data_IF_893079881007
#
_entry.id   IF_893079881007
#
_cell.length_a   1.000
_cell.length_b   1.000
_cell.length_c   1.000
_cell.angle_alpha   90.00
_cell.angle_beta   90.00
_cell.angle_gamma   90.00
#
_symmetry.space_group_name_H-M   'P 1'
#
loop_
_entity.id
_entity.type
_entity.pdbx_description
1 polymer ?
#
# COMPACT_ATOMS: atom_id res chain seq x y z
N UNK A 1 -53.69 -38.30 -52.44
CA UNK A 1 -52.34 -37.10 -52.23
C UNK A 1 -52.64 -36.65 -50.66
N UNK A 2 -53.39 -36.41 -50.40
CA UNK A 2 -53.91 -35.52 -49.20
C UNK A 2 -53.06 -36.79 -47.92
N UNK A 3 -52.87 -37.55 -48.33
CA UNK A 3 -52.61 -38.37 -46.41
C UNK A 3 -51.07 -38.42 -46.72
N UNK A 4 -49.95 -38.36 -47.88
CA UNK A 4 -49.02 -38.93 -48.17
C UNK A 4 -48.30 -36.88 -47.47
N UNK A 5 -48.77 -35.97 -47.71
CA UNK A 5 -48.48 -34.26 -47.68
C UNK A 5 -48.28 -34.37 -45.85
N UNK A 6 -49.40 -35.12 -45.16
CA UNK A 6 -49.49 -35.01 -43.81
C UNK A 6 -47.82 -35.91 -42.95
N UNK A 7 -47.20 -37.08 -43.28
CA UNK A 7 -46.75 -38.09 -42.71
C UNK A 7 -45.08 -37.37 -43.17
N UNK A 8 -45.15 -36.26 -44.25
CA UNK A 8 -43.61 -35.54 -44.69
C UNK A 8 -43.89 -34.51 -43.64
N UNK A 9 -45.03 -33.56 -43.87
CA UNK A 9 -44.97 -32.49 -42.64
C UNK A 9 -44.50 -32.54 -41.11
N UNK A 10 -45.04 -34.23 -40.68
CA UNK A 10 -44.92 -34.82 -39.64
C UNK A 10 -43.43 -35.34 -39.24
N UNK A 11 -42.60 -35.58 -40.77
CA UNK A 11 -41.20 -35.72 -40.89
C UNK A 11 -40.50 -35.07 -40.35
N UNK A 12 -40.52 -33.73 -41.46
CA UNK A 12 -40.11 -32.41 -41.22
C UNK A 12 -39.62 -31.81 -39.86
N UNK A 13 -40.94 -32.01 -39.00
CA UNK A 13 -41.44 -31.29 -37.32
C UNK A 13 -40.27 -32.23 -36.55
N UNK A 14 -40.33 -33.71 -36.98
CA UNK A 14 -39.99 -34.44 -36.11
C UNK A 14 -37.86 -34.16 -36.36
N UNK A 15 -37.47 -33.73 -36.97
CA UNK A 15 -36.32 -33.61 -37.84
C UNK A 15 -35.82 -32.34 -37.24
N UNK A 16 -36.59 -30.98 -36.90
CA UNK A 16 -35.81 -29.91 -35.99
C UNK A 16 -35.48 -29.90 -34.63
N UNK A 17 -35.87 -30.78 -33.42
CA UNK A 17 -35.67 -31.27 -32.61
C UNK A 17 -33.99 -31.78 -31.98
N UNK A 18 -33.21 -31.79 -33.30
CA UNK A 18 -32.03 -32.42 -32.69
C UNK A 18 -30.85 -31.21 -33.04
N UNK A 19 -31.04 -30.23 -32.22
CA UNK A 19 -30.30 -29.22 -32.29
C UNK A 19 -29.29 -29.49 -31.34
N UNK A 20 -28.16 -29.60 -32.09
CA UNK A 20 -26.51 -29.67 -31.24
C UNK A 20 -26.43 -29.03 -30.17
N UNK A 21 -26.38 -29.21 -29.08
CA UNK A 21 -26.12 -28.63 -27.75
C UNK A 21 -24.79 -28.12 -27.88
N UNK A 22 -23.89 -28.82 -28.68
CA UNK A 22 -22.47 -28.32 -28.77
C UNK A 22 -22.24 -27.16 -29.94
N UNK A 23 -23.50 -26.61 -30.41
CA UNK A 23 -23.43 -25.46 -31.38
C UNK A 23 -23.23 -24.01 -30.44
N UNK A 24 -24.92 -24.10 -29.36
CA UNK A 24 -24.75 -23.22 -28.80
C UNK A 24 -23.62 -22.56 -27.60
N UNK A 25 -23.18 -23.96 -27.10
CA UNK A 25 -21.80 -23.63 -26.16
C UNK A 25 -20.56 -23.30 -26.70
N UNK A 26 -20.32 -22.68 -27.71
CA UNK A 26 -18.96 -22.04 -27.67
C UNK A 26 -18.86 -20.72 -26.94
N UNK A 27 -18.06 -21.25 -26.24
CA UNK A 27 -16.88 -20.49 -25.48
C UNK A 27 -16.66 -18.84 -25.98
N UNK A 28 -17.24 -17.77 -25.67
CA UNK A 28 -16.63 -17.05 -26.77
C UNK A 28 -15.01 -16.81 -26.78
N UNK A 29 -14.57 -17.03 -27.78
CA UNK A 29 -13.39 -17.11 -28.31
C UNK A 29 -11.74 -16.15 -27.46
N UNK A 30 -12.51 -14.74 -27.01
CA UNK A 30 -12.68 -13.52 -26.91
C UNK A 30 -12.76 -13.27 -25.55
N UNK A 31 -13.59 -14.33 -24.34
CA UNK A 31 -13.74 -14.12 -23.21
C UNK A 31 -12.32 -14.63 -22.20
N UNK A 32 -11.82 -13.59 -21.30
CA UNK A 32 -10.65 -14.10 -20.51
C UNK A 32 -11.15 -14.53 -19.07
N UNK A 33 -11.89 -15.90 -19.30
CA UNK A 33 -12.03 -16.27 -18.40
C UNK A 33 -11.07 -16.47 -17.27
N UNK A 34 -11.39 -16.75 -15.68
CA UNK A 34 -10.41 -17.08 -14.89
C UNK A 34 -9.57 -18.12 -14.71
N UNK A 35 -10.14 -19.37 -15.58
CA UNK A 35 -9.88 -20.49 -15.58
C UNK A 35 -8.62 -20.91 -17.29
N UNK A 36 -8.95 -19.67 -18.17
CA UNK A 36 -7.87 -20.12 -19.47
C UNK A 36 -6.68 -19.10 -19.35
N UNK A 37 -6.89 -17.92 -18.86
CA UNK A 37 -5.57 -16.85 -18.07
C UNK A 37 -4.24 -17.62 -17.93
N UNK A 38 -4.29 -18.33 -16.49
CA UNK A 38 -3.65 -19.40 -16.68
C UNK A 38 -2.72 -20.53 -17.57
N UNK A 39 -3.38 -20.58 -18.78
CA UNK A 39 -2.84 -21.75 -19.60
C UNK A 39 -1.89 -21.29 -20.27
N UNK A 40 -1.37 -20.32 -19.95
CA UNK A 40 -0.18 -19.76 -21.02
C UNK A 40 0.50 -18.66 -19.96
N UNK A 41 2.29 -18.50 -20.09
CA UNK A 41 3.18 -17.70 -19.39
C UNK A 41 2.26 -15.94 -19.84
N UNK A 42 2.02 -15.67 -20.96
CA UNK A 42 1.03 -14.22 -21.34
C UNK A 42 0.14 -14.05 -20.35
N UNK A 43 -0.99 -14.99 -20.07
CA UNK A 43 -2.01 -15.14 -19.07
C UNK A 43 -1.38 -14.77 -17.93
N UNK A 44 -0.74 -15.50 -17.78
CA UNK A 44 -0.01 -15.48 -16.03
C UNK A 44 0.31 -14.07 -16.30
N UNK A 45 1.62 -13.76 -16.94
CA UNK A 45 1.62 -12.42 -16.89
C UNK A 45 0.73 -10.76 -16.72
N UNK A 46 -0.27 -11.43 -17.13
CA UNK A 46 -1.53 -10.58 -17.50
C UNK A 46 -2.33 -10.10 -16.33
N UNK A 47 -2.34 -11.43 -15.17
CA UNK A 47 -3.09 -11.72 -14.09
C UNK A 47 -1.99 -10.95 -13.31
N UNK A 48 -0.83 -11.10 -13.27
CA UNK A 48 0.61 -10.21 -12.63
C UNK A 48 0.30 -9.06 -12.47
N UNK A 49 0.10 -8.42 -13.86
CA UNK A 49 -0.14 -7.10 -14.41
C UNK A 49 -1.75 -6.78 -13.53
N UNK A 50 -2.86 -7.52 -13.67
CA UNK A 50 -4.17 -7.19 -13.03
C UNK A 50 -3.71 -6.68 -11.85
N UNK A 51 -3.25 -7.76 -11.00
CA UNK A 51 -2.98 -7.87 -9.74
C UNK A 51 -2.09 -6.51 -9.02
N UNK A 52 -1.17 -5.91 -9.85
CA UNK A 52 -0.40 -4.26 -9.56
C UNK A 52 -1.58 -3.39 -9.97
N UNK A 53 -2.86 -3.64 -10.89
CA UNK A 53 -3.50 -2.07 -11.00
C UNK A 53 -5.01 -2.48 -9.45
N UNK A 54 -4.40 -3.47 -8.58
CA UNK A 54 -5.10 -3.22 -7.61
C UNK A 54 -4.86 -2.48 -6.49
N UNK A 55 -3.69 -2.08 -6.75
CA UNK A 55 -3.03 -1.32 -5.64
C UNK A 55 -3.26 0.64 -6.32
N UNK A 56 -3.84 0.77 -7.68
CA UNK A 56 -3.50 2.16 -8.69
C UNK A 56 -5.28 2.60 -7.93
N UNK A 57 -6.29 1.87 -7.72
CA UNK A 57 -7.34 2.25 -7.39
C UNK A 57 -7.68 3.42 -6.32
N UNK A 58 -8.66 4.15 -6.09
CA UNK A 58 -8.72 5.18 -5.17
C UNK A 58 -9.07 4.61 -3.55
N UNK A 59 -9.78 2.88 -3.76
CA UNK A 59 -9.49 2.69 -2.37
C UNK A 59 -8.69 1.61 -1.93
N UNK A 60 -6.91 2.44 -2.53
CA UNK A 60 -6.00 1.53 -2.49
C UNK A 60 -5.09 3.25 -2.56
N UNK A 61 -3.73 2.49 -2.93
CA UNK A 61 -2.73 3.55 -2.73
C UNK A 61 -3.20 5.07 -3.66
N UNK A 62 -3.85 4.16 -4.87
CA UNK A 62 -4.58 5.70 -5.37
C UNK A 62 -5.26 6.97 -4.24
N UNK A 63 -5.83 6.29 -3.51
CA UNK A 63 -5.95 7.31 -2.59
C UNK A 63 -6.40 7.11 -1.02
N UNK A 64 -7.12 5.98 -0.43
CA UNK A 64 -7.54 5.62 0.26
C UNK A 64 -6.57 5.42 1.77
N UNK A 65 -5.70 4.53 1.04
CA UNK A 65 -4.33 3.85 2.04
C UNK A 65 -3.63 5.08 2.48
N UNK A 66 -3.65 5.95 1.70
CA UNK A 66 -2.94 7.25 1.86
C UNK A 66 -3.31 8.54 2.81
N UNK A 67 -4.47 9.12 2.41
CA UNK A 67 -5.64 10.36 2.60
C UNK A 67 -6.11 9.97 3.85
N UNK A 68 -6.49 8.67 3.84
CA UNK A 68 -7.01 8.35 5.07
C UNK A 68 -6.30 8.17 6.58
N UNK A 69 -4.95 7.76 6.51
CA UNK A 69 -4.00 8.40 7.60
C UNK A 69 -3.37 9.04 7.91
N UNK A 70 -3.61 10.04 6.70
CA UNK A 70 -3.54 11.48 6.73
C UNK A 70 -4.05 12.84 7.97
N UNK A 71 -5.58 12.18 7.18
CA UNK A 71 -6.49 12.50 8.02
C UNK A 71 -6.54 12.36 9.75
N UNK A 72 -6.48 11.04 10.11
CA UNK A 72 -6.31 10.23 11.18
C UNK A 72 -4.80 11.71 12.27
N UNK A 73 -3.71 11.35 11.00
CA UNK A 73 -2.63 12.49 11.56
C UNK A 73 -2.93 13.48 11.70
N UNK A 74 -3.94 14.11 11.21
CA UNK A 74 -4.17 15.79 11.30
C UNK A 74 -3.78 16.87 10.38
N UNK A 75 -2.79 16.07 9.40
CA UNK A 75 -2.49 16.43 8.01
C UNK A 75 -3.00 17.38 6.70
N UNK A 76 -4.19 16.22 6.59
CA UNK A 76 -5.22 16.50 5.48
C UNK A 76 -6.75 17.05 6.44
N UNK A 77 -7.02 18.44 5.29
CA UNK A 77 -8.89 18.67 5.43
C UNK A 77 -9.13 18.31 3.88
N UNK A 78 -10.34 18.77 3.83
CA UNK A 78 -11.33 18.75 2.98
C UNK A 78 -12.04 19.91 2.76
N UNK A 79 -11.99 20.18 1.00
CA UNK A 79 -13.54 21.23 1.47
C UNK A 79 -14.48 21.70 1.27
N UNK A 80 -15.25 20.15 1.47
CA UNK A 80 -16.65 19.88 2.19
C UNK A 80 -16.69 19.44 3.11
N UNK A 81 -17.61 19.53 4.42
CA UNK A 81 -18.20 19.14 5.26
C UNK A 81 -18.99 17.63 5.53
N UNK A 82 -17.92 16.87 4.53
CA UNK A 82 -18.53 15.07 5.26
C UNK A 82 -17.91 14.54 6.25
N UNK A 83 -19.00 13.87 6.95
CA UNK A 83 -18.68 13.59 8.43
C UNK A 83 -17.76 12.14 8.63
N UNK A 84 -17.31 11.71 7.66
CA UNK A 84 -16.44 10.71 7.03
C UNK A 84 -15.40 10.97 7.22
N UNK A 85 -14.83 12.14 6.79
CA UNK A 85 -13.47 12.74 7.23
C UNK A 85 -12.99 13.32 8.51
N UNK A 86 -14.30 13.98 8.86
CA UNK A 86 -14.10 14.86 10.20
C UNK A 86 -14.34 13.51 11.48
N UNK A 87 -15.01 12.38 11.05
CA UNK A 87 -14.29 10.87 11.57
C UNK A 87 -12.93 10.58 12.21
N UNK A 88 -12.45 10.77 11.43
CA UNK A 88 -10.45 10.38 11.48
C UNK A 88 -10.00 11.42 12.31
N UNK A 89 -10.25 12.81 11.48
CA UNK A 89 -9.46 13.65 12.29
C UNK A 89 -9.87 14.46 13.84
N UNK A 90 -11.76 13.63 14.60
CA UNK A 90 -11.73 13.94 15.45
C UNK A 90 -11.40 12.20 16.47
N UNK A 91 -10.91 11.26 16.07
CA UNK A 91 -10.66 10.02 15.97
C UNK A 91 -11.83 9.33 16.96
N UNK A 92 -12.92 9.38 16.35
CA UNK A 92 -14.43 8.99 16.21
C UNK A 92 -15.15 8.18 15.43
N UNK A 93 -14.17 7.41 14.63
CA UNK A 93 -14.59 6.76 13.59
C UNK A 93 -16.15 5.90 13.71
N UNK A 94 -16.88 6.01 13.26
CA UNK A 94 -17.94 5.24 12.92
C UNK A 94 -17.82 3.73 12.18
N UNK A 95 -18.30 3.03 12.56
CA UNK A 95 -18.56 1.39 12.19
C UNK A 95 -18.94 1.25 10.79
N UNK A 96 -19.54 2.15 10.29
CA UNK A 96 -20.36 2.51 8.79
C UNK A 96 -19.59 3.36 8.08
N UNK A 97 -18.35 3.18 8.44
CA UNK A 97 -17.56 4.37 7.62
C UNK A 97 -17.04 3.85 6.34
N UNK A 98 -17.73 4.77 5.05
CA UNK A 98 -17.86 4.22 3.66
C UNK A 98 -15.50 3.90 3.30
N UNK A 99 -14.91 5.13 3.83
CA UNK A 99 -13.79 5.18 3.90
C UNK A 99 -12.94 3.81 4.33
N UNK A 100 -13.86 3.26 5.57
CA UNK A 100 -13.05 2.33 6.14
C UNK A 100 -13.12 1.02 5.61
N UNK A 101 -14.58 0.71 5.26
CA UNK A 101 -14.90 -0.24 4.37
C UNK A 101 -14.19 -0.34 2.78
N UNK A 102 -14.08 0.31 2.22
CA UNK A 102 -13.29 0.57 1.43
C UNK A 102 -11.95 0.32 1.06
N UNK A 103 -11.32 0.52 2.52
CA UNK A 103 -9.78 0.11 2.47
C UNK A 103 -10.04 -1.52 2.68
N UNK A 104 -10.65 -2.11 3.93
CA UNK A 104 -10.80 -3.36 3.53
C UNK A 104 -11.18 -4.25 2.52
N UNK A 105 -12.38 -3.49 1.51
CA UNK A 105 -12.76 -4.66 0.38
C UNK A 105 -11.60 -4.84 -0.38
N UNK A 106 -11.25 -3.52 -0.24
CA UNK A 106 -10.31 -3.19 -0.95
C UNK A 106 -8.86 -4.27 -1.47
N UNK A 107 -8.77 -4.36 0.16
CA UNK A 107 -7.45 -5.11 0.71
C UNK A 107 -7.62 -6.58 0.05
N UNK A 108 -8.93 -7.03 0.56
CA UNK A 108 -9.44 -8.49 0.18
C UNK A 108 -9.31 -8.47 -1.58
N UNK A 109 -9.73 -7.56 -2.26
CA UNK A 109 -9.85 -8.16 -3.61
C UNK A 109 -8.48 -8.27 -4.19
N UNK A 110 -7.07 -7.20 -3.13
CA UNK A 110 -6.25 -7.38 -3.60
C UNK A 110 -5.37 -8.55 -3.46
N UNK A 111 -5.39 -8.99 -1.84
CA UNK A 111 -5.40 -10.37 -1.31
C UNK A 111 -5.61 -12.05 -2.43
N UNK A 112 -6.78 -11.68 -2.57
CA UNK A 112 -7.43 -12.97 -3.75
C UNK A 112 -6.81 -12.85 -5.18
N UNK A 113 -7.04 -11.50 -5.49
CA UNK A 113 -5.69 -11.52 -6.78
C UNK A 113 -4.36 -12.28 -6.56
N UNK A 114 -3.83 -11.85 -5.85
CA UNK A 114 -2.33 -12.50 -5.26
C UNK A 114 -2.17 -14.27 -4.94
N UNK A 115 -3.42 -14.71 -4.41
CA UNK A 115 -3.59 -15.83 -3.80
C UNK A 115 -4.21 -16.56 -5.34
N UNK A 116 -5.29 -16.25 -5.87
CA UNK A 116 -4.77 -16.96 -7.40
C UNK A 116 -3.84 -17.07 -8.02
N UNK A 117 -2.92 -15.95 -8.67
CA UNK A 117 -1.25 -15.82 -8.50
C UNK A 117 -0.50 -17.25 -8.15
N UNK A 118 -0.62 -17.48 -6.63
CA UNK A 118 0.53 -17.65 -5.87
C UNK A 118 -0.08 -19.93 -6.43
N UNK A 119 -1.18 -19.62 -6.03
CA UNK A 119 -2.00 -21.27 -6.22
C UNK A 119 -1.80 -21.31 -8.14
N UNK A 120 -2.41 -20.42 -8.97
CA UNK A 120 -2.56 -21.18 -10.27
C UNK A 120 -1.48 -21.03 -10.71
N UNK A 121 -0.19 -20.03 -10.82
CA UNK A 121 0.85 -20.07 -11.70
C UNK A 121 1.64 -21.39 -10.90
N UNK A 122 1.56 -21.69 -9.78
CA UNK A 122 2.60 -22.88 -9.16
C UNK A 122 1.62 -24.35 -9.77
N UNK A 123 0.63 -24.58 -10.12
CA UNK A 123 0.23 -25.44 -10.51
C UNK A 123 -0.11 -25.57 -12.32
N UNK A 124 0.80 -24.58 -13.02
CA UNK A 124 0.87 -24.37 -14.57
C UNK A 124 1.83 -25.51 -15.00
N UNK A 125 1.46 -26.36 -16.07
CA UNK A 125 2.32 -27.58 -16.68
C UNK A 125 3.83 -26.74 -16.74
N UNK A 126 4.81 -27.34 -16.64
CA UNK A 126 6.23 -26.78 -17.16
C UNK A 126 6.37 -26.62 -18.76
N UNK A 127 5.34 -26.98 -19.34
CA UNK A 127 5.40 -26.27 -20.92
C UNK A 127 4.87 -25.07 -21.10
N UNK A 128 3.86 -25.14 -20.07
CA UNK A 128 3.23 -23.81 -20.29
C UNK A 128 3.78 -22.45 -19.58
N UNK A 129 4.90 -22.42 -19.01
CA UNK A 129 6.02 -21.56 -17.94
C UNK A 129 7.00 -21.58 -17.94
N UNK A 130 8.19 -20.93 -17.91
CA UNK A 130 9.45 -21.22 -17.95
C UNK A 130 9.48 -20.64 -16.18
N UNK A 131 10.65 -21.87 -15.48
CA UNK A 131 10.48 -22.09 -14.38
C UNK A 131 11.13 -20.77 -13.51
N UNK A 132 12.01 -20.04 -14.43
CA UNK A 132 11.92 -18.60 -13.48
C UNK A 132 11.23 -17.46 -13.54
N UNK A 133 9.91 -17.32 -14.93
CA UNK A 133 9.03 -16.64 -14.81
C UNK A 133 8.22 -16.96 -13.43
N UNK A 134 7.93 -18.57 -13.31
CA UNK A 134 6.69 -19.10 -12.16
C UNK A 134 7.42 -18.35 -11.16
N UNK A 135 8.59 -18.64 -10.49
CA UNK A 135 9.17 -17.95 -9.45
C UNK A 135 8.96 -16.74 -9.14
N UNK A 136 9.41 -15.92 -10.06
CA UNK A 136 9.23 -14.44 -10.50
C UNK A 136 7.76 -13.94 -10.21
N UNK A 137 6.89 -14.51 -10.74
CA UNK A 137 4.93 -14.52 -10.59
C UNK A 137 4.85 -14.52 -9.30
N UNK A 138 5.19 -15.78 -8.73
CA UNK A 138 4.76 -16.19 -7.21
C UNK A 138 5.24 -15.18 -6.57
N UNK A 139 6.72 -15.00 -6.12
CA UNK A 139 7.04 -14.11 -5.82
C UNK A 139 6.88 -12.78 -5.19
N UNK A 140 6.48 -12.14 -6.47
CA UNK A 140 5.73 -10.56 -6.41
C UNK A 140 3.88 -10.82 -5.91
N UNK A 141 3.13 -12.17 -6.35
CA UNK A 141 2.36 -11.71 -5.83
C UNK A 141 2.50 -12.05 -4.33
N UNK A 142 3.36 -13.09 -3.35
CA UNK A 142 3.65 -13.19 -2.27
C UNK A 142 3.92 -11.43 -1.54
N UNK A 143 4.62 -10.73 -2.47
CA UNK A 143 4.95 -9.27 -1.77
C UNK A 143 3.63 -8.46 -1.95
N UNK A 144 2.60 -8.36 -3.20
CA UNK A 144 1.47 -7.56 -3.12
C UNK A 144 0.80 -8.29 -2.07
N UNK A 145 0.61 -9.93 -1.33
CA UNK A 145 -0.56 -9.98 -0.47
C UNK A 145 0.04 -9.70 0.61
N UNK A 146 1.70 -9.60 1.19
CA UNK A 146 2.03 -9.45 2.07
C UNK A 146 1.89 -7.74 2.62
N UNK A 147 2.18 -6.78 1.39
CA UNK A 147 1.96 -5.19 1.41
C UNK A 147 0.46 -5.54 1.97
N UNK A 148 -0.20 -5.66 1.36
CA UNK A 148 -2.06 -6.00 1.65
C UNK A 148 -2.06 -5.95 2.87
N UNK A 149 -1.30 -7.09 3.48
CA UNK A 149 -2.11 -7.73 4.88
C UNK A 149 -0.89 -6.69 6.38
N UNK A 150 0.10 -5.91 5.72
CA UNK A 150 0.74 -5.35 6.47
C UNK A 150 0.00 -3.77 6.69
N UNK A 151 -0.77 -3.52 5.67
CA UNK A 151 -1.48 -2.50 5.57
C UNK A 151 -3.03 -2.56 6.50
N UNK A 152 -3.65 -3.84 6.47
CA UNK A 152 -4.47 -4.18 6.83
C UNK A 152 -4.40 -4.30 8.60
N UNK A 153 -3.57 -5.12 8.64
CA UNK A 153 -2.87 -5.37 10.23
C UNK A 153 -2.75 -4.11 10.67
N UNK A 154 -1.84 -2.94 10.54
CA UNK A 154 -1.65 -1.40 10.94
C UNK A 154 -3.18 -0.86 11.31
N UNK A 155 -4.09 -0.83 10.27
CA UNK A 155 -5.09 -0.07 10.28
C UNK A 155 -6.24 -0.98 11.27
N UNK A 156 -6.09 -2.62 11.23
CA UNK A 156 -7.40 -3.07 12.09
C UNK A 156 -7.02 -3.93 12.90
N UNK A 157 -5.55 -3.91 13.06
CA UNK A 157 -5.26 -5.10 14.30
C UNK A 157 -5.51 -6.70 13.83
N UNK A 158 -6.17 -7.57 14.18
CA UNK A 158 -6.96 -9.52 13.86
C UNK A 158 -7.52 -8.91 12.73
N UNK A 159 -6.88 -9.64 11.30
CA UNK A 159 -8.06 -9.84 10.59
C UNK A 159 -8.18 -10.82 9.81
N UNK A 160 -9.07 -11.74 9.20
CA UNK A 160 -8.92 -12.86 8.45
C UNK A 160 -7.49 -13.16 8.17
N UNK A 161 -6.59 -13.94 7.96
CA UNK A 161 -5.89 -14.45 7.35
C UNK A 161 -6.37 -15.80 6.24
N UNK A 162 -6.76 -14.94 4.75
CA UNK A 162 -6.83 -15.95 3.77
C UNK A 162 -5.51 -15.83 2.76
N UNK A 163 -5.22 -16.93 2.46
CA UNK A 163 -3.95 -17.55 1.51
C UNK A 163 -4.64 -18.29 0.50
N UNK A 164 -5.16 -18.61 0.40
CA UNK A 164 -5.85 -19.45 -0.80
C UNK A 164 -6.61 -18.46 -1.68
N UNK A 165 -7.35 -19.17 -3.26
CA UNK A 165 -8.44 -18.42 -3.93
C UNK A 165 -9.60 -18.68 -3.23
N UNK A 166 -10.28 -17.69 -2.92
CA UNK A 166 -11.75 -17.51 -2.70
C UNK A 166 -12.58 -18.47 -3.64
N UNK A 167 -13.21 -19.48 -3.45
CA UNK A 167 -14.29 -20.29 -4.34
C UNK A 167 -15.75 -20.05 -3.75
N UNK A 168 -16.51 -20.95 -5.02
CA UNK A 168 -17.87 -20.71 -5.00
C UNK A 168 -18.38 -21.74 -3.13
N UNK A 169 -17.36 -22.55 -2.72
CA UNK A 169 -18.07 -23.79 -1.81
C UNK A 169 -17.53 -23.41 -0.82
N UNK A 170 -16.20 -22.27 -0.92
CA UNK A 170 -15.62 -22.19 0.56
C UNK A 170 -16.32 -21.41 1.73
N UNK A 171 -16.01 -21.61 3.22
CA UNK A 171 -16.55 -20.60 4.40
C UNK A 171 -16.38 -19.59 3.80
N UNK A 172 -16.90 -18.54 3.71
CA UNK A 172 -16.38 -16.95 3.87
C UNK A 172 -16.76 -16.54 5.13
N UNK A 173 -17.27 -17.35 6.27
CA UNK A 173 -17.44 -17.20 7.45
C UNK A 173 -16.07 -17.03 8.47
N UNK A 174 -14.89 -16.66 7.96
CA UNK A 174 -13.92 -16.84 8.51
C UNK A 174 -13.66 -16.08 9.62
N UNK A 175 -13.33 -16.12 10.92
CA UNK A 175 -12.97 -15.38 11.85
C UNK A 175 -11.55 -14.71 11.82
N UNK A 176 -11.24 -13.83 12.57
CA UNK A 176 -9.92 -12.51 12.82
C UNK A 176 -8.94 -13.54 13.01
N UNK A 177 -7.54 -13.69 12.60
CA UNK A 177 -6.51 -14.02 12.98
C UNK A 177 -6.00 -13.10 13.99
N UNK A 178 -5.07 -13.75 14.98
CA UNK A 178 -4.03 -12.48 16.00
C UNK A 178 -3.29 -12.08 15.06
N UNK A 179 -2.68 -10.79 15.64
CA UNK A 179 -2.18 -9.94 15.26
C UNK A 179 -0.18 -10.60 14.77
N UNK A 180 -0.12 -11.82 15.47
CA UNK A 180 1.04 -12.08 15.83
C UNK A 180 0.85 -13.56 14.49
N UNK A 181 -0.36 -13.86 13.95
CA UNK A 181 -0.32 -14.76 12.86
C UNK A 181 -0.43 -14.28 11.65
N UNK A 182 -0.91 -12.73 11.84
CA UNK A 182 -0.42 -12.19 10.10
C UNK A 182 0.63 -11.85 10.27
N UNK A 183 1.61 -10.81 10.87
CA UNK A 183 2.81 -11.16 10.57
C UNK A 183 4.08 -12.17 10.32
N UNK A 184 3.55 -13.14 10.96
CA UNK A 184 4.12 -14.13 10.36
C UNK A 184 3.91 -14.71 9.00
N UNK A 185 2.98 -14.61 8.56
CA UNK A 185 2.59 -14.84 7.14
C UNK A 185 3.18 -14.21 6.35
N UNK A 186 3.04 -12.35 6.78
CA UNK A 186 3.54 -11.33 6.11
C UNK A 186 5.04 -11.76 6.30
N UNK A 187 6.00 -11.82 7.19
CA UNK A 187 7.71 -12.16 6.96
C UNK A 187 7.98 -13.16 6.26
N UNK A 188 6.72 -14.71 6.19
CA UNK A 188 7.45 -15.61 5.54
C UNK A 188 6.80 -15.41 3.60
N UNK A 189 6.20 -14.64 3.28
CA UNK A 189 5.91 -14.51 1.93
C UNK A 189 7.07 -13.28 1.35
N UNK A 190 7.33 -12.47 2.75
CA UNK A 190 8.60 -11.19 2.58
C UNK A 190 9.93 -11.64 2.36
N UNK A 191 10.03 -12.98 3.31
CA UNK A 191 11.68 -13.88 2.71
C UNK A 191 11.31 -14.18 1.89
N UNK A 192 10.66 -14.97 0.66
CA UNK A 192 10.30 -15.50 -0.22
C UNK A 192 10.30 -14.41 -1.34
N UNK A 193 9.73 -13.54 -1.06
CA UNK A 193 10.21 -12.22 -2.70
C UNK A 193 11.65 -11.41 -2.19
N UNK A 194 12.16 -11.55 -1.13
CA UNK A 194 13.27 -11.27 -1.46
C UNK A 194 14.15 -11.98 -2.00
N UNK A 195 13.86 -12.91 -2.72
CA UNK A 195 14.60 -13.89 -4.05
C UNK A 195 14.44 -13.33 -5.24
N UNK A 196 13.91 -12.05 -5.75
CA UNK A 196 13.58 -11.64 -6.41
C UNK A 196 14.67 -10.88 -6.93
N UNK A 197 14.63 -11.11 -8.23
CA UNK A 197 16.15 -10.44 -9.19
C UNK A 197 15.83 -8.58 -8.76
N UNK A 198 17.06 -8.12 -8.58
CA UNK A 198 16.79 -6.76 -8.00
C UNK A 198 17.28 -5.51 -8.93
N UNK A 199 17.60 -6.03 -10.32
CA UNK A 199 16.91 -5.19 -11.58
C UNK A 199 16.64 -5.93 -13.00
N UNK A 200 15.77 -5.67 -13.47
CA UNK A 200 15.18 -5.57 -14.47
C UNK A 200 15.44 -5.72 -15.95
N UNK A 201 14.91 -5.45 -17.01
CA UNK A 201 15.29 -4.98 -18.18
C UNK A 201 15.42 -3.58 -18.45
N UNK A 202 14.90 -3.15 -18.21
CA UNK A 202 14.69 -1.46 -17.48
C UNK A 202 14.38 -0.77 -16.25
N UNK A 203 15.07 1.12 -16.53
CA UNK A 203 14.55 1.14 -14.85
C UNK A 203 12.59 1.30 -14.94
N UNK A 204 11.91 1.69 -15.61
CA UNK A 204 10.56 1.34 -15.93
C UNK A 204 9.98 0.25 -14.67
N UNK A 205 10.50 -1.14 -15.31
CA UNK A 205 9.70 -2.07 -15.15
C UNK A 205 11.08 -2.61 -13.28
N UNK A 206 11.94 -1.97 -12.83
CA UNK A 206 13.08 -2.11 -12.28
C UNK A 206 12.18 -1.52 -11.00
N UNK A 207 11.57 -0.13 -11.08
CA UNK A 207 10.67 0.66 -10.02
C UNK A 207 9.46 0.16 -10.18
N UNK A 208 8.78 -0.34 -11.42
CA UNK A 208 7.52 -0.34 -11.31
C UNK A 208 7.50 -1.95 -10.71
N UNK A 209 7.77 -2.89 -10.78
CA UNK A 209 7.62 -4.13 -10.50
C UNK A 209 8.67 -4.70 -9.00
N UNK A 210 8.04 -5.82 -7.89
CA UNK A 210 9.11 -5.55 -7.12
C UNK A 210 10.15 -6.28 -7.25
N UNK A 211 11.17 -5.91 -6.51
CA UNK A 211 12.44 -6.56 -6.57
C UNK A 211 13.27 -7.07 -5.40
N UNK A 212 14.01 -7.95 -5.36
CA UNK A 212 14.23 -8.45 -3.74
C UNK A 212 14.73 -7.29 -2.84
N UNK A 213 15.52 -5.84 -3.34
CA UNK A 213 15.39 -5.01 -2.84
C UNK A 213 14.09 -4.42 -2.05
N UNK A 214 12.81 -4.09 -2.89
CA UNK A 214 11.78 -3.50 -2.81
C UNK A 214 11.21 -4.61 -1.23
N UNK A 215 11.04 -6.10 -1.42
CA UNK A 215 11.54 -6.81 -0.35
C UNK A 215 11.90 -6.90 0.73
N UNK A 216 13.42 -6.91 0.79
CA UNK A 216 13.94 -6.42 1.65
C UNK A 216 13.72 -4.96 2.34
N UNK A 217 13.25 -4.21 2.02
CA UNK A 217 12.68 -2.56 2.16
C UNK A 217 11.59 -3.00 3.26
N UNK A 218 10.92 -3.28 2.21
CA UNK A 218 9.33 -3.69 2.99
C UNK A 218 9.50 -4.54 4.54
N UNK A 219 10.37 -5.72 4.19
CA UNK A 219 10.20 -6.46 5.28
C UNK A 219 11.57 -5.81 6.42
N UNK A 220 12.54 -5.05 6.30
CA UNK A 220 12.68 -4.12 7.56
C UNK A 220 11.84 -3.47 8.05
N UNK A 221 10.84 -2.76 7.37
CA UNK A 221 9.64 -2.11 7.91
C UNK A 221 9.04 -2.48 8.98
N UNK A 222 8.60 -3.85 8.48
CA UNK A 222 7.77 -5.13 9.42
C UNK A 222 8.11 -5.46 10.50
N UNK A 223 9.49 -5.91 10.34
CA UNK A 223 10.57 -6.00 11.78
C UNK A 223 10.78 -5.07 12.78
N UNK A 224 10.65 -3.52 12.48
CA UNK A 224 10.53 -2.10 13.34
C UNK A 224 9.36 -2.62 14.11
N UNK A 225 8.29 -2.78 12.81
CA UNK A 225 7.01 -2.65 13.43
C UNK A 225 6.58 -3.20 14.74
N UNK A 226 7.45 -4.95 14.76
CA UNK A 226 6.79 -6.26 15.43
C UNK A 226 7.64 -5.87 15.80
N UNK A 227 8.90 -5.41 16.65
CA UNK A 227 10.59 -5.17 17.62
C UNK A 227 10.06 -4.94 18.49
N UNK A 228 8.50 -4.28 18.96
CA UNK A 228 8.01 -3.73 20.49
C UNK A 228 7.53 -5.21 20.62
N UNK A 229 7.47 -5.83 20.22
CA UNK A 229 6.28 -7.39 20.61
C UNK A 229 7.38 -8.44 20.28
N UNK A 230 8.52 -8.62 19.40
CA UNK A 230 9.32 -9.66 19.02
C UNK A 230 10.68 -9.49 19.02
N UNK A 231 10.86 -8.44 19.50
CA UNK A 231 12.28 -8.07 19.54
C UNK A 231 13.32 -7.92 18.33
N UNK A 232 13.00 -7.73 17.46
CA UNK A 232 12.89 -7.78 15.72
C UNK A 232 14.04 -6.65 15.34
N UNK A 233 14.11 -6.21 16.21
CA UNK A 233 15.25 -4.22 16.07
C UNK A 233 16.66 -4.83 14.97
N UNK A 234 17.13 -6.25 15.43
CA UNK A 234 18.11 -6.39 14.66
C UNK A 234 18.21 -6.98 13.22
N UNK A 235 17.38 -7.56 13.14
CA UNK A 235 17.00 -8.14 11.42
C UNK A 235 16.37 -6.40 10.72
N UNK A 236 15.46 -5.56 11.35
CA UNK A 236 15.15 -4.58 10.58
C UNK A 236 16.48 -4.12 10.36
N UNK A 237 17.63 -2.84 11.31
CA UNK A 237 18.59 -2.65 11.11
C UNK A 237 19.62 -3.27 10.09
N UNK A 238 20.01 -4.51 10.30
CA UNK A 238 20.30 -5.23 9.00
C UNK A 238 19.86 -5.49 8.10
N UNK A 239 18.71 -5.17 7.80
CA UNK A 239 18.61 -5.58 6.19
C UNK A 239 18.38 -4.05 5.46
N UNK A 240 17.76 -2.85 6.52
CA UNK A 240 17.97 -1.53 6.16
C UNK A 240 19.13 -1.33 5.63
N UNK A 241 19.96 -1.73 6.51
CA UNK A 241 21.47 -1.61 6.33
C UNK A 241 21.70 -2.06 4.70
N UNK A 242 21.53 -3.66 4.44
CA UNK A 242 21.55 -4.38 3.17
C UNK A 242 21.10 -3.56 2.36
N UNK A 243 19.76 -2.73 2.09
CA UNK A 243 18.68 -2.13 1.01
C UNK A 243 19.61 -0.36 1.01
N UNK A 244 20.02 -0.26 2.10
CA UNK A 244 20.98 1.43 1.88
C UNK A 244 22.45 1.15 0.99
N UNK A 245 23.35 -0.24 1.05
CA UNK A 245 24.30 -0.79 0.42
C UNK A 245 24.33 -1.29 -1.19
N UNK A 246 23.22 -1.77 -1.24
CA UNK A 246 22.70 -2.89 -2.69
C UNK A 246 21.76 -2.07 -3.41
N UNK A 247 20.71 -1.49 -3.07
CA UNK A 247 19.96 -1.03 -4.16
C UNK A 247 19.92 -0.03 -5.44
N UNK A 248 21.35 0.60 -4.98
CA UNK A 248 21.64 1.47 -5.70
C UNK A 248 20.65 2.72 -5.72
N UNK A 249 19.69 2.93 -5.00
CA UNK A 249 19.01 4.07 -4.83
C UNK A 249 19.54 5.16 -3.92
N UNK A 250 18.99 6.59 -4.58
CA UNK A 250 20.29 7.72 -3.44
C UNK A 250 19.14 8.79 -3.90
N UNK A 251 18.90 9.39 -2.83
CA UNK A 251 18.35 10.76 -2.37
C UNK A 251 19.01 11.43 -3.30
N UNK A 252 18.21 12.76 -4.38
CA UNK A 252 18.41 13.59 -5.38
C UNK A 252 18.40 14.65 -4.40
N UNK A 253 19.40 16.10 -4.57
CA UNK A 253 19.34 16.88 -4.16
C UNK A 253 18.06 17.77 -4.12
N UNK A 254 17.53 18.06 -5.17
CA UNK A 254 16.28 18.34 -4.87
C UNK A 254 15.25 17.16 -4.83
N UNK A 255 14.33 17.63 -3.81
CA UNK A 255 13.14 16.95 -2.97
C UNK A 255 12.24 16.70 -4.07
N UNK A 256 12.02 17.92 -4.77
CA UNK A 256 11.09 17.67 -5.96
C UNK A 256 10.71 17.09 -6.88
N UNK A 257 12.02 16.55 -7.24
CA UNK A 257 12.38 15.74 -8.36
C UNK A 257 11.81 14.12 -8.28
N UNK A 258 11.33 13.99 -6.68
CA UNK A 258 10.82 12.93 -6.31
C UNK A 258 9.53 12.29 -7.38
N UNK A 259 8.58 13.25 -6.82
CA UNK A 259 7.21 13.92 -7.44
C UNK A 259 7.13 14.12 -8.55
N UNK A 260 8.17 14.62 -9.36
CA UNK A 260 7.65 15.28 -10.14
C UNK A 260 8.07 14.88 -12.08
N UNK A 261 9.20 13.64 -11.43
CA UNK A 261 10.04 12.78 -12.36
C UNK A 261 9.70 10.75 -12.28
N UNK A 262 9.29 10.24 -13.04
CA UNK A 262 9.09 9.00 -12.80
C UNK A 262 10.12 7.96 -12.68
N UNK A 263 10.40 7.04 -11.87
CA UNK A 263 11.27 5.71 -11.62
C UNK A 263 12.81 6.60 -11.04
N UNK A 264 12.43 7.83 -10.19
CA UNK A 264 13.48 8.23 -9.39
C UNK A 264 14.85 7.73 -8.92
N UNK A 265 16.01 8.34 -8.97
CA UNK A 265 17.16 7.34 -8.11
C UNK A 265 16.66 7.17 -6.52
N UNK A 266 15.20 7.87 -5.59
CA UNK A 266 15.33 7.98 -4.56
C UNK A 266 14.26 6.51 -4.85
N UNK A 267 13.47 6.14 -5.41
CA UNK A 267 12.83 5.11 -5.50
C UNK A 267 12.94 3.98 -5.27
N UNK A 268 12.42 2.74 -4.44
CA UNK A 268 12.68 1.41 -4.90
C UNK A 268 11.60 0.68 -5.37
N UNK A 269 10.16 1.19 -5.53
CA UNK A 269 9.40 0.58 -5.58
C UNK A 269 8.35 1.48 -5.78
N UNK A 270 7.88 1.86 -7.05
CA UNK A 270 6.66 2.75 -7.57
C UNK A 270 5.62 2.11 -8.21
N UNK A 271 4.04 2.45 -7.52
CA UNK A 271 3.10 1.76 -8.81
C UNK A 271 3.15 3.16 -9.97
N UNK A 272 3.04 2.48 -10.85
CA UNK A 272 3.30 3.27 -12.17
C UNK A 272 1.52 3.51 -12.63
N UNK A 273 1.22 4.33 -12.73
CA UNK A 273 0.06 5.25 -13.42
C UNK A 273 0.19 5.79 -15.16
N UNK A 274 -0.37 5.85 -15.77
CA UNK A 274 -0.57 5.79 -17.15
C UNK A 274 -1.89 6.84 -17.77
N UNK A 275 -1.96 6.83 -18.80
CA UNK A 275 -3.38 7.49 -19.50
C UNK A 275 -4.43 6.61 -19.46
N UNK A 276 -4.46 5.47 -19.02
CA UNK A 276 -5.41 4.11 -19.18
C UNK A 276 -5.54 4.10 -17.47
N UNK A 277 -4.50 4.45 -16.56
CA UNK A 277 -4.68 4.33 -15.35
C UNK A 277 -4.17 5.57 -14.21
N UNK A 278 -5.15 6.46 -14.91
CA UNK A 278 -4.76 7.67 -13.78
C UNK A 278 -4.47 8.04 -12.15
N UNK A 279 -3.93 8.80 -11.94
CA UNK A 279 -3.58 9.20 -11.02
C UNK A 279 -4.91 9.80 -9.64
N UNK A 280 -5.58 9.05 -8.99
CA UNK A 280 -6.69 9.17 -8.11
C UNK A 280 -6.11 10.72 -7.26
N UNK A 281 -4.66 10.75 -6.48
CA UNK A 281 -4.50 11.45 -5.27
C UNK A 281 -3.96 13.07 -6.52
N UNK A 282 -3.62 12.60 -7.68
CA UNK A 282 -3.11 14.11 -8.24
C UNK A 282 -4.85 14.52 -8.42
N UNK A 283 -6.04 13.82 -9.13
CA UNK A 283 -6.92 14.42 -8.99
C UNK A 283 -7.47 15.27 -7.97
N UNK A 284 -7.50 14.70 -7.38
CA UNK A 284 -8.32 14.98 -5.47
C UNK A 284 -6.90 16.41 -4.79
N UNK A 285 -5.49 16.21 -5.59
CA UNK A 285 -4.75 17.40 -4.90
C UNK A 285 -5.30 18.58 -5.29
N UNK A 286 -5.40 18.31 -7.16
CA UNK A 286 -6.12 19.61 -7.59
C UNK A 286 -6.26 20.55 -6.91
N UNK A 287 -5.90 21.90 -6.94
CA UNK A 287 -6.51 23.14 -6.63
C UNK A 287 -7.90 23.88 -6.78
N UNK A 288 -8.23 23.18 -8.10
CA UNK A 288 -9.65 23.58 -8.83
C UNK A 288 -10.75 22.79 -8.53
N UNK A 289 -10.15 20.74 -8.16
CA UNK A 289 -11.12 19.83 -7.93
C UNK A 289 -12.23 20.02 -7.02
N UNK A 290 -13.14 19.81 -7.31
CA UNK A 290 -14.35 19.51 -6.38
C UNK A 290 -14.81 19.15 -5.09
N UNK A 291 -13.74 17.94 -5.54
CA UNK A 291 -13.51 17.14 -4.34
C UNK A 291 -11.88 17.03 -3.73
N UNK A 292 -11.07 18.13 -3.46
CA UNK A 292 -10.43 18.61 -3.20
C UNK A 292 -9.54 18.35 -1.56
N UNK A 293 -8.65 17.57 -1.46
CA UNK A 293 -7.75 17.78 -0.51
C UNK A 293 -6.91 18.71 -0.20
N UNK A 294 -6.72 19.28 0.99
CA UNK A 294 -5.61 19.84 1.04
C UNK A 294 -4.72 20.02 2.55
N UNK A 295 -3.73 20.42 2.47
CA UNK A 295 -3.13 20.65 4.25
C UNK A 295 -3.70 21.68 4.96
N UNK A 296 -3.01 20.65 6.35
CA UNK A 296 -4.03 21.26 7.24
C UNK A 296 -4.07 22.92 7.66
N UNK A 297 -3.19 23.30 7.00
CA UNK A 297 -3.09 24.84 7.05
C UNK A 297 -1.66 25.29 8.02
N UNK A 298 -1.40 25.89 8.52
CA UNK A 298 -0.13 26.77 8.90
C UNK A 298 0.46 25.87 9.95
N UNK A 299 -0.05 25.27 10.55
CA UNK A 299 0.18 24.16 11.79
C UNK A 299 0.88 23.28 11.16
N UNK A 300 0.56 22.73 9.93
CA UNK A 300 1.63 21.75 9.42
C UNK A 300 2.78 22.07 8.57
N UNK A 301 2.47 23.34 8.25
CA UNK A 301 3.53 23.92 7.35
C UNK A 301 4.97 24.20 8.74
N UNK A 302 4.71 24.73 10.05
CA UNK A 302 5.36 25.27 10.98
C UNK A 302 5.93 23.76 11.45
N UNK A 303 5.51 22.78 11.44
CA UNK A 303 6.46 21.36 11.64
C UNK A 303 7.85 21.20 11.17
N UNK A 304 8.21 22.37 9.69
CA UNK A 304 9.35 22.19 9.02
C UNK A 304 9.91 23.43 9.77
N UNK A 305 11.53 23.02 10.36
CA UNK A 305 12.46 24.35 10.36
C UNK A 305 13.02 25.14 9.40
N UNK A 306 13.05 26.13 10.28
CA UNK A 306 13.77 27.37 8.85
C UNK A 306 14.98 26.70 8.16
N UNK A 307 14.34 26.70 6.72
CA UNK A 307 15.75 26.67 5.66
C UNK A 307 15.13 25.32 5.32
N UNK A 308 14.26 24.81 5.52
CA UNK A 308 14.02 23.14 5.32
C UNK A 308 13.62 23.58 3.39
N UNK A 309 13.89 22.78 3.01
CA UNK A 309 13.89 22.52 1.28
C UNK A 309 12.62 21.90 1.60
N UNK A 310 12.18 20.97 2.15
CA UNK A 310 11.21 20.06 1.72
C UNK A 310 9.91 21.15 1.91
N UNK A 311 9.74 21.79 2.43
CA UNK A 311 8.29 22.91 2.81
C UNK A 311 7.59 23.23 2.20
N UNK A 312 8.07 24.07 1.11
CA UNK A 312 7.68 24.75 0.01
C UNK A 312 7.26 23.44 -1.02
N UNK A 313 7.50 22.95 -1.08
CA UNK A 313 7.67 21.62 -2.15
C UNK A 313 6.19 20.99 -1.57
N UNK A 314 6.85 20.30 -0.78
CA UNK A 314 5.31 19.62 0.50
C UNK A 314 4.29 20.34 0.20
N UNK A 315 4.12 21.70 0.97
CA UNK A 315 3.21 22.56 1.36
C UNK A 315 3.41 23.64 0.76
N UNK A 316 2.21 23.74 -0.58
CA UNK A 316 1.98 25.45 -1.37
C UNK A 316 1.22 26.08 -1.48
N UNK A 317 0.94 27.38 -1.29
CA UNK A 317 0.07 28.35 -1.79
C UNK A 317 -0.39 28.25 -3.38
N UNK A 318 -1.54 28.01 -3.67
CA UNK A 318 -1.45 28.32 -5.21
C UNK A 318 -1.32 29.98 -5.19
N UNK A 319 -1.93 30.77 -4.39
CA UNK A 319 -1.79 32.36 -4.76
C UNK A 319 -1.57 32.93 -3.94
N UNK A 320 -0.99 34.22 -3.30
CA UNK A 320 -1.36 35.11 -2.27
C UNK A 320 -2.20 35.10 -1.46
N UNK A 321 -3.32 35.15 -2.41
CA UNK A 321 -4.78 35.69 -2.04
C UNK A 321 -5.44 34.71 -1.60
N UNK A 322 -5.39 33.38 -1.42
CA UNK A 322 -6.09 32.04 -1.47
C UNK A 322 -5.42 31.78 0.06
N UNK A 323 -6.20 31.62 1.03
CA UNK A 323 -5.55 31.00 2.52
C UNK A 323 -4.94 29.63 3.00
N UNK A 324 -5.34 28.92 1.33
CA UNK A 324 -5.33 27.35 1.93
C UNK A 324 -3.50 27.08 1.35
N UNK A 325 -3.09 26.29 2.39
CA UNK A 325 -2.11 25.00 2.26
C UNK A 325 -2.49 24.01 0.99
N UNK A 326 -1.70 23.72 0.07
CA UNK A 326 -2.25 22.11 -1.25
C UNK A 326 -1.15 21.57 -0.74
N UNK A 327 -1.06 20.09 -1.19
CA UNK A 327 -0.41 19.05 -1.29
C UNK A 327 0.42 19.42 -2.42
N UNK A 328 1.62 19.38 -2.19
CA UNK A 328 2.37 19.29 -3.63
C UNK A 328 3.02 18.31 -3.91
N UNK A 329 3.37 17.29 -2.84
CA UNK A 329 3.61 15.94 -3.43
C UNK A 329 2.69 15.02 -4.68
N UNK A 330 1.94 15.31 -4.89
CA UNK A 330 0.45 15.17 -5.96
C UNK A 330 -0.27 16.09 -6.81
N UNK A 331 0.70 16.93 -7.48
CA UNK A 331 0.75 18.11 -8.48
C UNK A 331 0.51 17.89 -10.28
N UNK A 332 0.45 17.29 -10.34
CA UNK A 332 0.85 16.94 -11.74
C UNK A 332 -0.70 16.58 -11.95
N UNK A 333 -1.70 17.24 -12.24
CA UNK A 333 -2.79 17.32 -12.31
C UNK A 333 -3.19 16.90 -14.09
N UNK A 334 -2.50 17.23 -15.28
CA UNK A 334 -3.21 17.32 -16.64
C UNK A 334 -1.95 16.53 -17.67
N UNK A 335 -1.41 15.58 -17.32
CA UNK A 335 -2.39 14.30 -17.43
C UNK A 335 -2.22 14.08 -15.70
N UNK A 336 -2.68 13.79 -15.46
CA UNK A 336 -2.89 13.23 -13.76
C UNK A 336 -2.35 11.47 -13.82
N UNK A 337 -0.96 11.45 -14.57
CA UNK A 337 -0.35 10.40 -14.72
C UNK A 337 0.89 9.97 -13.89
N UNK A 338 1.23 11.16 -12.18
CA UNK A 338 2.48 10.87 -11.53
C UNK A 338 2.04 9.50 -10.94
N UNK A 339 3.51 8.66 -10.83
CA UNK A 339 3.57 7.67 -9.94
C UNK A 339 3.53 7.90 -8.30
N UNK A 340 3.12 7.22 -7.64
CA UNK A 340 3.26 6.86 -6.26
C UNK A 340 4.49 5.90 -5.70
N UNK A 341 5.01 6.46 -5.64
CA UNK A 341 6.40 5.80 -4.48
C UNK A 341 5.82 5.23 -2.86
N UNK A 342 5.51 3.90 -3.42
CA UNK A 342 5.48 2.95 -1.97
C UNK A 342 6.35 3.09 -1.09
N UNK A 343 7.85 2.71 -1.85
CA UNK A 343 9.26 2.41 -1.04
C UNK A 343 10.31 3.47 -1.55
N UNK A 344 10.46 3.84 -0.69
CA UNK A 344 11.64 4.80 -1.01
C UNK A 344 13.01 4.97 -0.18
N UNK A 345 14.19 5.12 -0.69
CA UNK A 345 15.77 5.12 0.47
C UNK A 345 15.68 5.98 1.30
N UNK A 346 14.94 7.07 1.36
CA UNK A 346 15.06 8.19 3.01
C UNK A 346 14.09 7.19 3.73
N UNK A 347 13.09 7.26 3.53
CA UNK A 347 12.44 6.03 4.66
C UNK A 347 13.57 4.84 5.18
N UNK A 348 13.86 4.09 4.43
CA UNK A 348 14.83 3.28 4.70
C UNK A 348 16.30 3.52 5.72
N UNK A 349 16.59 5.03 5.41
CA UNK A 349 17.33 5.20 6.69
C UNK A 349 16.91 5.68 7.53
N UNK A 350 15.62 5.82 7.86
CA UNK A 350 15.05 6.63 9.09
C UNK A 350 14.71 5.48 9.74
N UNK A 351 14.35 4.12 8.79
CA UNK A 351 13.86 2.84 9.68
C UNK A 351 14.96 2.20 10.29
N UNK A 352 16.36 2.27 9.71
CA UNK A 352 18.30 1.84 10.47
C UNK A 352 17.88 2.58 11.48
N UNK A 353 17.58 3.90 11.57
CA UNK A 353 18.28 4.98 12.54
C UNK A 353 17.50 4.94 13.75
N UNK A 354 16.09 4.08 13.36
CA UNK A 354 15.32 3.86 14.77
C UNK A 354 15.68 2.29 15.20
N UNK A 355 15.47 1.13 14.51
CA UNK A 355 15.95 0.22 14.52
C UNK A 355 17.40 -0.31 14.89
N UNK A 356 18.52 0.45 14.49
CA UNK A 356 20.13 0.58 15.13
C UNK A 356 20.06 0.58 16.56
N UNK A 357 19.32 1.88 16.66
CA UNK A 357 19.19 3.03 18.09
C UNK A 357 18.37 2.07 19.34
N UNK A 358 17.77 1.56 18.58
CA UNK A 358 16.56 0.22 19.48
C UNK A 358 17.55 -0.92 19.63
N UNK A 359 18.31 -1.46 18.57
CA UNK A 359 19.03 -2.47 18.83
C UNK A 359 20.34 -1.88 20.12
N UNK A 360 20.71 -0.90 19.82
CA UNK A 360 22.31 -0.33 20.53
C UNK A 360 21.37 0.03 22.69
N UNK A 361 20.60 0.17 22.30
CA UNK A 361 19.56 0.63 23.22
C UNK A 361 20.19 2.09 23.95
N UNK A 362 20.39 2.73 22.78
CA UNK A 362 21.04 4.45 22.67
C UNK A 362 21.66 4.60 21.03
N UNK A 363 21.87 5.75 21.14
CA UNK A 363 22.06 6.89 20.02
C UNK A 363 23.42 6.12 19.81
N UNK A 364 23.45 5.48 18.39
CA UNK A 364 25.39 5.36 17.60
C UNK A 364 25.30 6.33 16.97
N UNK A 365 26.88 6.04 16.45
CA UNK A 365 27.29 6.24 15.06
C UNK A 365 25.88 5.63 13.93
N UNK A 366 26.14 4.97 13.80
CA UNK A 366 25.28 4.00 13.04
C UNK A 366 24.21 4.77 12.76
N UNK A 367 23.31 4.90 13.76
CA UNK A 367 22.02 5.18 14.00
C UNK A 367 22.04 6.96 13.32
N UNK A 368 23.17 7.23 14.05
CA UNK A 368 22.88 9.12 14.30
C UNK A 368 23.32 9.47 12.57
N UNK A 369 24.23 8.95 11.91
CA UNK A 369 24.60 9.19 10.35
C UNK A 369 23.29 8.49 9.61
N UNK A 370 22.14 7.49 9.41
CA UNK A 370 21.14 7.50 9.01
C UNK A 370 20.34 8.36 9.32
N UNK A 371 20.21 9.08 10.61
CA UNK A 371 19.00 10.27 11.09
C UNK A 371 19.59 11.36 10.02
N UNK A 372 21.03 11.68 10.23
CA UNK A 372 21.76 13.03 9.67
C UNK A 372 21.79 12.99 8.03
N UNK A 373 21.81 11.97 7.27
CA UNK A 373 22.03 11.41 6.31
C UNK A 373 20.26 11.93 5.58
N UNK A 374 19.51 12.42 6.17
CA UNK A 374 18.23 12.32 5.21
C UNK A 374 18.05 13.88 5.67
N UNK A 375 18.57 14.59 7.28
CA UNK A 375 18.40 15.98 7.14
C UNK A 375 19.38 16.98 6.48
N UNK A 376 20.66 16.61 6.01
CA UNK A 376 21.43 16.88 5.28
C UNK A 376 21.18 17.01 3.60
N UNK A 377 20.24 16.26 3.60
CA UNK A 377 19.62 16.58 1.85
C UNK A 377 18.43 17.59 2.03
N UNK A 378 17.71 17.67 3.64
CA UNK A 378 17.03 18.26 3.55
C UNK A 378 17.66 19.78 3.63
N UNK A 379 18.63 20.18 3.86
CA UNK A 379 19.67 21.43 4.14
C UNK A 379 19.77 22.09 5.45
N UNK A 380 19.29 21.16 5.96
CA UNK A 380 18.89 21.65 7.85
C UNK A 380 20.41 21.26 8.35
N UNK A 381 20.39 21.86 10.06
CA UNK A 381 21.24 21.16 10.61
C UNK A 381 20.74 20.38 11.54
N UNK A 382 21.65 19.71 11.52
CA UNK A 382 21.33 18.32 12.73
C UNK A 382 22.37 18.26 13.90
N UNK A 383 21.30 18.46 15.03
CA UNK A 383 21.88 18.80 16.53
C UNK A 383 23.03 17.65 16.42
N UNK A 384 24.04 17.79 17.23
CA UNK A 384 25.35 16.76 17.26
C UNK A 384 24.53 15.71 18.01
N UNK A 385 25.29 14.34 17.81
CA UNK A 385 24.68 13.70 18.52
C UNK A 385 24.81 13.52 20.26
N UNK A 386 25.66 14.18 20.81
CA UNK A 386 25.75 14.46 22.35
C UNK A 386 24.39 15.00 22.75
N UNK A 387 23.69 15.66 21.71
CA UNK A 387 22.50 16.36 22.60
C UNK A 387 21.53 15.11 23.12
N UNK A 388 21.25 14.12 21.84
CA UNK A 388 20.06 12.46 22.48
C UNK A 388 21.22 12.24 23.84
N UNK A 389 20.66 12.33 25.02
CA UNK A 389 20.98 11.30 25.88
C UNK A 389 20.31 10.43 26.51
N UNK A 390 19.13 10.13 25.75
CA UNK A 390 18.24 9.01 26.01
C UNK A 390 18.05 8.71 24.13
N UNK A 391 17.97 7.64 24.62
CA UNK A 391 16.89 6.78 23.18
C UNK A 391 15.75 6.96 22.83
N UNK A 392 14.99 7.81 24.15
CA UNK A 392 13.56 8.00 23.76
C UNK A 392 13.38 9.48 22.88
N UNK A 393 14.56 10.25 23.79
CA UNK A 393 14.88 11.29 22.69
C UNK A 393 15.68 11.32 21.37
N UNK A 394 15.83 10.37 21.43
CA UNK A 394 16.25 9.97 19.48
C UNK A 394 15.48 9.69 19.02
N UNK A 395 15.05 9.00 19.44
CA UNK A 395 13.37 7.75 18.81
C UNK A 395 12.35 9.09 18.51
N UNK A 396 12.05 10.24 19.39
CA UNK A 396 11.25 10.85 18.65
C UNK A 396 12.01 11.78 18.05
N UNK A 397 13.05 12.28 17.92
CA UNK A 397 14.05 13.03 16.94
C UNK A 397 13.55 12.29 15.38
N UNK A 398 13.94 11.04 15.42
CA UNK A 398 13.32 10.30 14.43
C UNK A 398 12.21 10.50 13.83
N UNK A 399 10.90 10.37 14.62
CA UNK A 399 9.36 9.89 14.03
C UNK A 399 9.04 11.46 13.80
N UNK A 400 10.00 12.50 14.38
CA UNK A 400 9.21 14.06 13.93
C UNK A 400 10.37 13.92 12.47
N UNK A 401 11.36 13.53 12.28
CA UNK A 401 12.05 13.65 11.32
C UNK A 401 11.12 12.87 9.92
N UNK A 402 11.14 11.77 10.20
CA UNK A 402 10.33 10.88 9.33
C UNK A 402 8.79 11.83 9.13
N UNK A 403 7.92 11.89 9.95
CA UNK A 403 6.54 12.73 9.58
C UNK A 403 6.92 14.04 8.68
N UNK A 404 7.57 14.47 8.37
CA UNK A 404 8.27 15.79 7.82
C UNK A 404 8.54 14.97 6.43
N UNK A 405 9.56 14.22 6.33
CA UNK A 405 9.83 13.55 5.11
C UNK A 405 8.53 12.85 4.45
N UNK A 406 8.00 11.94 5.27
CA UNK A 406 7.01 11.35 4.31
C UNK A 406 5.43 11.37 4.82
N UNK A 407 5.02 13.29 4.96
CA UNK A 407 3.91 13.96 4.94
C UNK A 407 3.44 13.83 3.55
N UNK A 408 2.08 13.30 3.73
CA UNK A 408 1.27 12.85 3.05
C UNK A 408 1.57 11.73 2.30
N UNK A 409 2.28 10.37 2.35
CA UNK A 409 2.12 9.45 2.26
C UNK A 409 1.92 8.50 3.25
N UNK A 410 0.33 8.76 3.83
CA UNK A 410 -0.05 7.37 4.57
C UNK A 410 0.60 6.79 5.91
N UNK A 411 1.95 7.58 6.72
CA UNK A 411 2.66 6.67 7.29
C UNK A 411 2.97 6.94 8.19
N UNK A 412 2.70 8.45 8.89
CA UNK A 412 2.92 8.90 9.78
C UNK A 412 1.78 8.42 11.07
N UNK A 413 0.15 8.14 10.55
CA UNK A 413 -0.26 7.48 11.79
C UNK A 413 -0.15 6.53 12.55
N UNK A 414 0.37 5.52 11.63
CA UNK A 414 0.75 4.33 11.81
C UNK A 414 2.27 4.07 12.65
N UNK A 415 2.92 5.46 12.35
CA UNK A 415 4.41 5.33 13.32
C UNK A 415 4.19 6.00 14.46
N UNK A 416 3.38 7.04 14.50
CA UNK A 416 2.72 7.70 15.68
C UNK A 416 2.14 6.63 16.85
N UNK A 417 1.16 5.78 16.26
CA UNK A 417 0.64 4.89 17.03
C UNK A 417 1.70 4.10 17.80
N UNK A 418 1.91 3.33 17.17
CA UNK A 418 3.49 2.52 17.50
C UNK A 418 4.63 2.76 18.50
N UNK A 419 4.72 3.99 18.52
CA UNK A 419 5.55 4.72 19.05
C UNK A 419 4.92 5.67 20.56
N UNK A 420 3.73 5.41 20.56
CA UNK A 420 2.86 5.92 21.48
C UNK A 420 2.80 7.69 21.73
N UNK A 421 3.70 8.25 20.24
CA UNK A 421 3.70 9.63 19.89
C UNK A 421 2.04 10.25 19.66
N UNK A 422 1.02 9.36 19.37
CA UNK A 422 -0.41 9.55 18.84
C UNK A 422 -0.83 10.23 19.54
N UNK A 423 -0.70 9.92 21.32
CA UNK A 423 -1.32 10.65 22.20
C UNK A 423 -1.26 11.89 22.54
N UNK A 424 0.06 12.31 22.20
CA UNK A 424 0.66 13.89 22.65
C UNK A 424 0.58 14.64 21.61
N UNK A 425 0.99 14.40 19.89
CA UNK A 425 1.51 15.31 19.25
C UNK A 425 -0.30 15.13 18.00
N UNK A 426 -1.22 13.87 17.76
CA UNK A 426 -2.19 13.89 16.92
C UNK A 426 -3.47 13.36 17.69
N UNK A 427 -3.63 13.53 18.84
CA UNK A 427 -5.40 12.82 18.98
C UNK A 427 -5.94 13.64 20.29
N UNK A 428 -6.88 13.94 19.80
CA UNK A 428 -7.57 14.70 20.66
C UNK A 428 -8.50 13.78 21.63
N UNK A 429 -8.13 11.83 21.89
CA UNK A 429 -8.51 11.92 22.55
C UNK A 429 -7.56 11.14 23.07
N UNK A 430 -7.06 10.98 24.71
CA UNK A 430 -6.11 9.74 25.16
C UNK A 430 -6.09 8.69 25.34
N UNK A 431 -6.94 7.82 24.31
CA UNK A 431 -7.45 6.36 24.47
C UNK A 431 -7.00 5.65 23.61
N UNK A 432 -5.43 5.04 23.65
CA UNK A 432 -5.20 3.87 22.35
C UNK A 432 -6.27 3.14 21.71
N UNK A 433 -7.46 2.49 22.40
CA UNK A 433 -8.63 1.47 21.93
C UNK A 433 -8.42 2.16 20.13
N UNK A 434 -8.95 3.58 20.60
CA UNK A 434 -8.82 4.47 18.72
C UNK A 434 -7.47 4.58 18.07
N UNK A 435 -6.61 3.00 18.13
CA UNK A 435 -5.27 3.78 17.26
C UNK A 435 -5.90 2.91 16.32
N UNK A 436 -6.69 1.46 16.24
CA UNK A 436 -7.17 0.91 15.41
C UNK A 436 -8.27 1.26 14.62
N UNK A 437 -8.52 1.36 13.27
CA UNK A 437 -9.97 1.50 12.56
C UNK A 437 -10.66 0.31 13.16
N UNK A 438 -12.36 0.51 13.13
CA UNK A 438 -13.30 -0.21 13.27
C UNK A 438 -13.29 -1.61 11.88
N UNK A 439 -13.34 -2.52 12.90
CA UNK A 439 -13.91 -3.91 11.35
C UNK A 439 -15.40 -3.45 10.87
N UNK A 440 -15.50 -2.92 9.31
CA UNK A 440 -16.62 -2.63 9.12
C UNK A 440 -17.94 -3.50 9.11
N UNK A 441 -19.02 -2.62 9.03
CA UNK A 441 -20.21 -2.60 10.05
C UNK A 441 -21.15 -3.79 8.96
N UNK A 442 -20.72 -3.83 7.46
CA UNK A 442 -21.05 -4.54 6.55
C UNK A 442 -20.73 -5.81 6.83
N UNK A 443 -19.36 -5.81 6.66
CA UNK A 443 -18.73 -7.41 6.91
C UNK A 443 -18.66 -7.87 7.62
N UNK A 444 -19.21 -7.00 9.46
CA UNK A 444 -19.60 -8.06 10.47
C UNK A 444 -20.74 -8.41 10.03
N UNK A 445 -21.77 -7.96 9.31
CA UNK A 445 -22.88 -8.35 9.46
C UNK A 445 -23.11 -9.70 8.34
N UNK A 446 -22.31 -9.17 7.77
CA UNK A 446 -22.56 -11.02 6.60
C UNK A 446 -21.22 -11.72 6.91
N UNK A 447 -20.54 -11.75 7.70
CA UNK A 447 -19.69 -12.48 9.33
C UNK A 447 -20.01 -12.32 10.17
N UNK A 448 -20.95 -12.67 10.87
CA UNK A 448 -21.01 -12.37 12.61
C UNK A 448 -19.45 -13.10 13.18
N UNK A 449 -18.48 -13.88 13.10
CA UNK A 449 -17.84 -14.50 13.55
C UNK A 449 -16.37 -13.47 13.45
N UNK A 450 -16.90 -12.05 13.10
CA UNK A 450 -15.71 -11.26 12.71
C UNK A 450 -16.03 -10.17 13.90
N UNK A 451 -15.45 -10.05 15.08
CA UNK A 451 -15.13 -9.70 16.52
C UNK A 451 -14.58 -7.89 16.01
N UNK A 452 -15.26 -6.90 16.86
CA UNK A 452 -14.86 -5.34 16.61
C UNK A 452 -14.02 -5.36 17.50
N UNK A 453 -12.97 -4.11 17.28
CA UNK A 453 -11.99 -3.58 17.87
C UNK A 453 -12.58 -2.88 19.20
N UNK A 454 -12.14 -2.76 20.06
CA UNK A 454 -12.39 -2.28 21.51
C UNK A 454 -12.44 -0.90 21.54
N UNK A 455 -13.42 -0.21 21.59
CA UNK A 455 -14.06 1.22 21.65
C UNK A 455 -14.86 1.59 20.82
N UNK A 456 -15.23 0.54 19.87
CA UNK A 456 -15.94 0.55 18.63
C UNK A 456 -17.54 -0.47 19.15
#
# INVERSE_FOLDING_TARGET
MKTISKYILLAAVSLSFTSCKKFLDREPIAQITPDNIFNSQQGAQSAVMGMYRTQLGANSYGQSLIIVPEFSARHVNHVSSFPEYVDFKTNTIRIDNPWVQNIWTAGYAAINAANNIVVKVAAMPEAAIATDKRQQFIREAQFIRALTYFNLVRAFGEVPLIVTPTGENDNLKVPRNTVAEVYAKIIADLIEASNLPNVYANIAETKGRVTGNAAKALLAKVYLYNGAVTNTYAEAARLAKDVIATSGASMPVDFGSVWTTKNTSESIFELQFDAQATNPLATVSNPNASALFYAEGKSIADLYEAGDKRRDFTIYQNTPADPRFYIGKYRIFNPAIQNVPVIRIAEIYLIHAEAQARLDGGVSAASYDSYKKVRDRAGITTPDISTFTTLAAFITAVQKEKRKEMMFEGEAWFDYCRTGLALTDMMTKADPNYYLYPVPDAERRNNPTLTQNKGY
#
